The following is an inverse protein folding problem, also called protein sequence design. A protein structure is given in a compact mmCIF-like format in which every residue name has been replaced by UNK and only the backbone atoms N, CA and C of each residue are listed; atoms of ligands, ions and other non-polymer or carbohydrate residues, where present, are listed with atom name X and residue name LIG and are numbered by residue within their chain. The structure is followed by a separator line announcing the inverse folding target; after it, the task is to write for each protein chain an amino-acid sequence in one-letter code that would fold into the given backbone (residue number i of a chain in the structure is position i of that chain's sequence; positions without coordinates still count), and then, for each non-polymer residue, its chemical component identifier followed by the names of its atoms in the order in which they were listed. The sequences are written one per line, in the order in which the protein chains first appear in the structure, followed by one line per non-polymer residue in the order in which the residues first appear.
data_IF_397963786238
#
_entry.id   IF_397963786238
#
_cell.length_a   1.000
_cell.length_b   1.000
_cell.length_c   1.000
_cell.angle_alpha   90.00
_cell.angle_beta   90.00
_cell.angle_gamma   90.00
#
_symmetry.space_group_name_H-M   'P 1'
#
loop_
_entity.id
_entity.type
_entity.pdbx_description
1 polymer ?
#
# COMPACT_ATOMS: atom_id res chain seq x y z
N UNK A 1 -8.68 2.43 -13.10
CA UNK A 1 -7.52 2.20 -12.91
C UNK A 1 -7.15 2.89 -11.78
N UNK A 2 -6.31 2.35 -11.27
CA UNK A 2 -5.72 3.10 -9.44
C UNK A 2 -4.24 4.12 -10.02
N UNK A 3 -4.97 5.46 -9.82
CA UNK A 3 -4.26 6.41 -10.21
C UNK A 3 -2.66 6.69 -8.84
N UNK A 4 -1.22 7.13 -9.36
CA UNK A 4 -0.21 7.18 -8.23
C UNK A 4 -0.91 8.22 -7.62
N UNK A 5 -0.04 8.51 -6.39
CA UNK A 5 -0.44 9.11 -5.60
C UNK A 5 -0.15 10.79 -5.50
N UNK A 6 1.00 11.07 -6.25
CA UNK A 6 1.03 12.59 -6.66
C UNK A 6 -0.15 12.91 -7.74
N UNK A 7 -1.07 11.98 -8.81
CA UNK A 7 -2.13 12.22 -9.23
C UNK A 7 -3.01 12.39 -8.01
N UNK A 8 -3.32 11.89 -7.85
CA UNK A 8 -4.26 12.03 -6.22
C UNK A 8 -4.61 13.41 -6.07
N UNK A 9 -3.21 14.07 -5.60
CA UNK A 9 -3.46 15.21 -5.52
C UNK A 9 -3.37 16.21 -6.76
N UNK A 10 -2.80 16.06 -7.62
CA UNK A 10 -3.15 16.72 -8.91
C UNK A 10 -4.75 16.69 -8.82
N UNK A 11 -5.88 15.66 -8.53
CA UNK A 11 -6.92 15.79 -8.71
C UNK A 11 -7.74 16.18 -7.58
N UNK A 12 -7.24 17.15 -6.45
CA UNK A 12 -7.14 17.76 -5.53
C UNK A 12 -7.96 16.56 -4.38
N UNK A 13 -7.44 15.43 -4.39
CA UNK A 13 -7.63 14.33 -3.62
C UNK A 13 -7.40 14.48 -2.26
N UNK A 14 -8.16 14.04 -1.11
CA UNK A 14 -7.58 14.00 0.26
C UNK A 14 -7.30 12.25 0.45
N UNK A 15 -5.70 12.03 0.69
CA UNK A 15 -5.20 10.81 0.90
C UNK A 15 -5.65 10.92 2.48
N UNK A 16 -6.65 9.49 2.97
CA UNK A 16 -7.05 9.29 4.41
C UNK A 16 -6.41 8.00 4.74
N UNK A 17 -5.56 7.99 5.75
CA UNK A 17 -4.95 6.55 6.39
C UNK A 17 -6.31 6.39 7.18
N UNK A 18 -6.11 4.64 6.59
CA UNK A 18 -7.49 4.01 7.45
C UNK A 18 -6.83 2.75 7.57
N UNK A 19 -7.41 1.89 8.84
CA UNK A 19 -7.10 0.71 9.32
C UNK A 19 -8.09 -0.20 9.22
N UNK A 20 -9.08 0.47 8.38
CA UNK A 20 -10.32 -0.65 7.82
C UNK A 20 -9.73 -1.32 6.73
N UNK A 21 -9.86 -2.08 6.21
CA UNK A 21 -9.72 -3.08 5.27
C UNK A 21 -10.94 -3.15 4.74
N UNK A 22 -11.54 -2.67 4.72
CA UNK A 22 -13.16 -2.43 3.88
C UNK A 22 -13.43 -1.24 3.12
N UNK A 23 -12.60 -0.19 3.90
CA UNK A 23 -12.22 0.93 2.88
C UNK A 23 -11.06 1.48 2.46
N UNK A 24 -10.13 0.16 2.42
CA UNK A 24 -8.86 0.05 1.59
C UNK A 24 -9.63 0.32 0.09
N UNK A 25 -9.25 1.99 -0.32
CA UNK A 25 -9.04 1.95 -2.18
C UNK A 25 -11.15 2.59 -2.46
N UNK A 26 -11.46 2.50 -1.17
CA UNK A 26 -12.79 3.12 -1.57
C UNK A 26 -12.81 5.00 -1.44
N UNK A 27 -13.89 5.45 -2.65
CA UNK A 27 -13.73 6.61 -2.54
C UNK A 27 -14.82 7.50 -2.11
N UNK A 28 -14.95 8.49 -1.42
CA UNK A 28 -16.20 9.22 -1.37
C UNK A 28 -15.42 10.45 -1.41
N UNK A 29 -16.12 11.21 -2.11
CA UNK A 29 -16.02 12.54 -2.53
C UNK A 29 -15.04 12.86 -3.32
N UNK A 30 -14.03 13.79 -2.59
CA UNK A 30 -12.42 13.95 -2.85
C UNK A 30 -11.40 13.23 -2.12
N UNK A 31 -12.15 12.51 -0.80
CA UNK A 31 -11.44 11.41 -0.12
C UNK A 31 -10.97 10.36 -0.75
N UNK A 32 -9.47 9.44 -0.83
CA UNK A 32 -9.83 8.41 -1.24
C UNK A 32 -8.49 7.78 0.04
N UNK A 33 -9.44 6.87 0.76
CA UNK A 33 -9.36 5.97 1.79
C UNK A 33 -8.12 4.85 1.71
N UNK A 34 -7.18 4.89 2.36
CA UNK A 34 -5.45 3.97 1.66
C UNK A 34 -4.74 3.30 3.55
N UNK A 35 -4.78 2.32 3.14
CA UNK A 35 -4.21 1.59 4.27
C UNK A 35 -2.96 1.80 4.70
N UNK A 36 -2.07 1.61 5.75
CA UNK A 36 -0.51 1.62 5.64
C UNK A 36 -0.09 0.24 4.96
N UNK A 37 1.08 1.17 4.72
CA UNK A 37 1.87 -0.88 4.56
C UNK A 37 2.52 -1.22 5.64
N UNK A 38 2.06 -2.63 5.51
CA UNK A 38 2.07 -3.64 6.79
C UNK A 38 3.57 -3.40 6.70
N UNK A 39 4.20 -3.64 7.80
CA UNK A 39 5.56 -3.76 7.93
C UNK A 39 6.31 -5.22 7.30
N UNK A 40 5.28 -6.29 7.99
CA UNK A 40 5.57 -8.16 7.94
C UNK A 40 5.46 -8.20 6.36
N UNK A 41 5.00 -7.18 5.41
CA UNK A 41 5.07 -7.66 4.02
C UNK A 41 6.21 -7.31 3.69
N UNK A 42 7.15 -6.35 3.97
CA UNK A 42 8.35 -6.33 3.75
C UNK A 42 9.32 -7.12 4.40
N UNK A 43 9.04 -8.11 5.47
CA UNK A 43 9.79 -8.82 5.71
C UNK A 43 10.29 -10.37 5.35
N UNK A 44 11.32 -10.60 4.98
CA UNK A 44 11.90 -11.26 4.34
C UNK A 44 11.33 -13.02 5.25
N UNK A 45 11.47 -13.25 6.15
CA UNK A 45 10.91 -14.29 7.06
C UNK A 45 9.32 -14.67 7.08
N UNK A 46 8.78 -13.19 7.00
CA UNK A 46 7.34 -13.47 6.51
C UNK A 46 6.86 -14.21 5.54
N UNK A 47 7.96 -14.15 4.31
CA UNK A 47 7.56 -14.18 2.61
C UNK A 47 8.13 -15.63 2.80
N UNK A 48 8.60 -16.41 3.62
CA UNK A 48 9.56 -17.59 3.38
C UNK A 48 8.64 -18.69 4.76
N UNK A 49 7.72 -18.13 5.57
CA UNK A 49 6.58 -18.79 6.62
C UNK A 49 5.59 -18.92 5.96
N UNK A 50 4.73 -17.19 5.57
CA UNK A 50 3.54 -17.49 4.66
C UNK A 50 3.24 -17.64 3.25
N UNK A 51 4.72 -17.22 2.47
CA UNK A 51 4.53 -16.70 0.54
C UNK A 51 4.88 -17.39 -0.26
N UNK A 52 6.09 -18.46 0.54
CA UNK A 52 6.81 -18.94 -0.36
C UNK A 52 6.63 -20.61 -0.21
N UNK A 53 5.37 -21.71 0.61
CA UNK A 53 5.34 -22.87 1.08
C UNK A 53 4.17 -22.73 -0.50
N UNK A 54 4.32 -24.41 -0.51
CA UNK A 54 3.49 -25.03 -1.35
C UNK A 54 2.14 -25.33 -0.99
N UNK A 55 1.39 -24.78 -0.13
CA UNK A 55 0.52 -24.84 0.70
C UNK A 55 -1.01 -24.17 0.15
N UNK A 56 -2.42 -24.69 -0.08
CA UNK A 56 -3.62 -24.60 -0.60
C UNK A 56 -3.90 -23.21 0.68
N UNK A 57 -3.54 -23.03 1.69
CA UNK A 57 -3.52 -21.68 2.50
C UNK A 57 -2.80 -20.67 2.23
N UNK A 58 -1.33 -21.41 2.20
CA UNK A 58 -1.02 -20.28 1.72
C UNK A 58 -1.30 -19.34 0.38
N UNK A 59 -1.84 -20.18 -0.58
CA UNK A 59 -2.42 -19.51 -1.89
C UNK A 59 -3.55 -18.44 -1.44
N UNK A 60 -4.14 -18.30 -0.46
CA UNK A 60 -4.71 -17.20 -0.26
C UNK A 60 -4.21 -16.05 0.78
N UNK A 61 -3.46 -16.26 1.52
CA UNK A 61 -2.54 -15.15 1.75
C UNK A 61 -1.66 -14.63 1.21
N UNK A 62 -1.13 -15.16 0.28
CA UNK A 62 -0.58 -15.00 -0.99
C UNK A 62 -0.99 -14.07 -1.91
N UNK A 63 -2.23 -14.37 -2.25
CA UNK A 63 -2.89 -14.02 -3.05
C UNK A 63 -3.48 -12.42 -2.07
N UNK A 64 -3.99 -12.24 -1.36
CA UNK A 64 -3.96 -11.06 -0.40
C UNK A 64 -2.76 -10.17 -0.15
N UNK A 65 -1.68 -10.50 0.48
CA UNK A 65 -0.50 -9.83 0.36
C UNK A 65 0.09 -9.37 -1.06
N UNK A 66 -0.29 -10.25 -2.05
CA UNK A 66 0.30 -9.66 -3.21
C UNK A 66 -1.01 -8.72 -3.93
N UNK A 67 -2.17 -8.71 -4.21
CA UNK A 67 -3.14 -8.06 -3.93
C UNK A 67 -2.97 -6.90 -3.41
N UNK A 68 -2.63 -6.43 -2.20
CA UNK A 68 -2.21 -5.68 -0.68
C UNK A 68 -0.94 -5.01 -1.93
N UNK A 69 0.14 -5.63 -1.87
CA UNK A 69 1.18 -4.61 -2.70
C UNK A 69 1.26 -4.41 -4.34
N UNK A 70 0.43 -4.78 -4.87
CA UNK A 70 0.33 -4.21 -6.15
C UNK A 70 -0.50 -3.33 -6.28
N UNK A 71 -1.46 -2.81 -5.13
CA UNK A 71 -2.09 -1.50 -5.25
C UNK A 71 -1.03 -0.49 -5.08
N UNK A 72 0.01 -0.81 -3.97
CA UNK A 72 1.16 -0.03 -3.49
C UNK A 72 1.92 0.10 -4.85
N UNK A 73 2.18 -0.59 -5.69
CA UNK A 73 2.93 -0.73 -6.89
C UNK A 73 2.05 0.23 -7.74
N UNK A 74 1.03 0.54 -7.58
CA UNK A 74 0.45 1.70 -8.91
C UNK A 74 -0.12 3.30 -8.06
N UNK A 75 -0.05 3.08 -6.74
CA UNK A 75 0.54 4.08 -5.71
C UNK A 75 1.46 4.86 -6.07
N UNK A 76 2.64 4.08 -5.74
CA UNK A 76 3.93 4.68 -5.35
C UNK A 76 5.07 3.95 -6.87
N UNK A 77 4.56 4.73 -7.89
CA UNK A 77 5.34 4.47 -9.09
C UNK A 77 6.85 5.35 -9.59
N UNK A 78 5.99 6.41 -8.70
CA UNK A 78 8.02 7.24 -8.65
C UNK A 78 8.24 7.89 -8.09
N UNK A 79 9.38 8.55 -7.76
CA UNK A 79 10.12 8.68 -6.57
C UNK A 79 9.30 9.50 -5.63
N UNK A 80 8.50 10.44 -6.20
CA UNK A 80 7.65 11.91 -6.06
C UNK A 80 6.83 11.01 -5.34
N UNK A 81 6.27 10.15 -5.89
CA UNK A 81 4.86 9.16 -4.76
C UNK A 81 5.56 8.80 -3.80
N UNK A 82 6.56 8.08 -3.56
CA UNK A 82 7.36 7.43 -2.84
C UNK A 82 7.57 8.60 -1.38
N UNK A 83 8.10 9.96 -1.60
CA UNK A 83 7.69 10.90 -0.65
C UNK A 83 6.96 11.34 -0.39
N UNK A 84 5.67 11.82 -0.96
CA UNK A 84 4.74 11.87 0.06
C UNK A 84 3.69 10.69 0.49
N UNK A 85 4.21 9.44 0.37
CA UNK A 85 4.14 8.52 0.89
C UNK A 85 4.48 8.53 2.06
N UNK A 86 6.00 8.68 2.07
CA UNK A 86 6.47 9.02 3.38
C UNK A 86 5.91 10.04 4.26
N UNK A 87 4.94 10.83 3.85
CA UNK A 87 4.80 12.32 3.98
C UNK A 87 4.66 12.07 5.93
N UNK A 88 4.84 12.85 7.03
CA UNK A 88 4.76 12.58 8.32
C UNK A 88 3.15 12.42 8.51
N UNK A 89 2.25 13.24 7.73
CA UNK A 89 1.15 13.14 7.70
C UNK A 89 -0.13 12.22 7.42
N UNK A 90 0.75 11.23 6.44
CA UNK A 90 0.42 10.82 5.59
C UNK A 90 0.63 9.11 6.04
N UNK A 91 2.36 8.69 6.37
CA UNK A 91 2.66 7.62 7.02
C UNK A 91 2.67 6.35 6.25
N UNK A 92 2.49 6.22 5.05
CA UNK A 92 1.88 5.38 4.30
C UNK A 92 2.93 4.15 3.84
N UNK A 93 3.97 4.29 3.61
CA UNK A 93 5.14 4.03 3.98
C UNK A 93 6.28 4.43 5.30
N UNK A 94 6.69 3.64 6.28
CA UNK A 94 7.60 3.93 6.87
C UNK A 94 8.86 4.69 6.48
N UNK A 95 9.47 5.81 7.30
CA UNK A 95 10.54 6.32 6.91
C UNK A 95 12.07 5.83 7.11
N UNK A 96 11.62 4.64 7.20
CA UNK A 96 12.94 3.54 7.76
C UNK A 96 13.34 2.61 6.07
N UNK A 97 11.97 2.82 5.17
CA UNK A 97 12.54 2.42 3.54
C UNK A 97 12.88 3.37 2.46
N UNK A 98 13.70 2.66 2.11
CA UNK A 98 14.41 3.39 0.68
C UNK A 98 13.90 2.94 -0.28
N UNK A 99 13.58 3.75 -1.21
CA UNK A 99 13.54 3.62 -2.53
C UNK A 99 13.81 2.65 -3.72
N UNK A 100 15.41 2.80 -3.36
CA UNK A 100 16.03 1.39 -3.71
C UNK A 100 15.84 0.52 -3.30
#
# INVERSE_FOLDING_TARGET
SISPLYCQLVKRRIVVVTEDPKLHLVWIYDCIFVKLLLRYLGSHRFWQDYLCGDGGRTSRICRAALGYLRTYCYFVRYESDFRIAQDPSLCLILADVSWE
#
